data_IF_900135271135
#
_entry.id   IF_900135271135
#
_cell.length_a   1.000
_cell.length_b   1.000
_cell.length_c   1.000
_cell.angle_alpha   90.00
_cell.angle_beta   90.00
_cell.angle_gamma   90.00
#
_symmetry.space_group_name_H-M   'P 1'
#
loop_
_entity.id
_entity.type
_entity.pdbx_description
1 polymer ?
#
# COMPACT_ATOMS: atom_id res chain seq x y z
N UNK A 1 -2.36 -2.38 24.57
CA UNK A 1 -1.47 -2.04 24.22
C UNK A 1 -1.49 -0.67 23.92
N UNK A 2 -0.65 -0.11 25.43
CA UNK A 2 -0.66 1.14 25.60
C UNK A 2 0.32 1.81 24.90
N UNK A 3 0.43 3.03 23.86
CA UNK A 3 1.02 3.29 23.29
C UNK A 3 1.76 4.77 24.03
N UNK A 4 1.84 4.47 25.12
CA UNK A 4 2.23 6.09 26.34
C UNK A 4 3.35 5.72 26.69
N UNK A 5 4.08 6.95 26.23
CA UNK A 5 5.81 7.35 26.58
C UNK A 5 6.87 7.29 25.11
N UNK A 6 6.46 6.88 23.88
CA UNK A 6 7.96 7.41 23.23
C UNK A 6 7.76 8.06 22.39
N UNK A 7 6.57 8.58 21.73
CA UNK A 7 6.12 9.34 20.69
C UNK A 7 6.15 10.93 20.78
N UNK A 8 7.45 11.90 20.33
CA UNK A 8 7.63 12.71 19.94
C UNK A 8 7.08 13.85 20.58
N UNK A 9 8.01 14.65 21.43
CA UNK A 9 7.96 15.88 21.66
C UNK A 9 8.21 16.80 20.44
N UNK A 10 7.07 17.44 20.01
CA UNK A 10 7.47 18.05 18.14
C UNK A 10 7.29 19.10 19.24
N UNK A 11 8.30 20.15 18.75
CA UNK A 11 7.95 21.83 19.24
C UNK A 11 6.59 22.44 18.02
N UNK A 12 5.85 23.41 18.23
CA UNK A 12 5.00 23.81 17.56
C UNK A 12 5.25 24.17 16.00
N UNK A 13 4.60 23.65 15.01
CA UNK A 13 4.85 23.97 13.49
C UNK A 13 6.08 23.30 13.30
N UNK A 14 6.08 22.01 13.37
CA UNK A 14 7.18 21.12 13.04
C UNK A 14 7.37 21.19 11.31
N UNK A 15 8.61 20.72 10.80
CA UNK A 15 8.33 20.32 9.35
C UNK A 15 8.84 18.86 9.63
N UNK A 16 8.14 18.11 9.25
CA UNK A 16 8.09 16.84 8.35
C UNK A 16 8.07 15.90 7.30
N UNK A 17 8.72 15.27 6.92
CA UNK A 17 8.21 14.05 5.76
C UNK A 17 7.99 13.02 5.91
N UNK A 18 6.87 12.62 5.27
CA UNK A 18 6.04 11.57 5.64
C UNK A 18 6.89 10.24 4.74
N UNK A 19 7.08 9.18 5.54
CA UNK A 19 7.93 8.61 4.65
C UNK A 19 6.84 6.67 5.30
N UNK A 20 6.64 5.84 3.76
CA UNK A 20 6.00 4.69 3.83
C UNK A 20 6.50 3.62 3.31
N UNK A 21 6.82 2.71 4.16
CA UNK A 21 7.33 1.10 3.92
C UNK A 21 6.94 0.41 2.99
N UNK A 22 8.04 -0.10 2.38
CA UNK A 22 7.82 -1.21 1.23
C UNK A 22 7.29 -2.18 1.65
N UNK A 23 6.68 -3.22 0.90
CA UNK A 23 6.21 -4.27 0.40
C UNK A 23 6.84 -5.21 1.77
N UNK A 24 7.54 -5.46 2.17
CA UNK A 24 8.74 -6.24 3.15
C UNK A 24 7.74 -6.31 4.47
N UNK A 25 6.87 -4.98 4.83
CA UNK A 25 6.74 -4.95 5.99
C UNK A 25 5.03 -6.06 5.77
N UNK A 26 4.49 -5.72 4.87
CA UNK A 26 3.13 -6.23 4.92
C UNK A 26 2.58 -7.41 6.10
N UNK A 27 3.63 -8.22 6.28
CA UNK A 27 3.20 -9.37 7.63
C UNK A 27 2.86 -8.64 9.12
N UNK A 28 3.24 -7.51 8.72
CA UNK A 28 2.58 -6.77 10.26
C UNK A 28 1.71 -6.51 10.15
N UNK A 29 0.61 -6.14 9.02
CA UNK A 29 -0.41 -5.88 8.75
C UNK A 29 -1.97 -6.78 8.60
N UNK A 30 -1.79 -7.91 8.95
CA UNK A 30 -2.19 -8.69 8.61
C UNK A 30 -3.23 -9.36 10.33
N UNK A 31 -4.21 -9.36 10.32
CA UNK A 31 -5.25 -9.89 11.21
C UNK A 31 -5.44 -8.75 12.42
N UNK A 32 -5.00 -7.70 12.10
CA UNK A 32 -4.75 -5.79 12.98
C UNK A 32 -6.05 -5.91 13.45
N UNK A 33 -7.78 -6.58 13.00
CA UNK A 33 -8.71 -6.00 12.90
C UNK A 33 -9.39 -4.49 12.25
N UNK A 34 -10.24 -4.25 12.70
CA UNK A 34 -10.94 -3.32 12.26
C UNK A 34 -10.93 -2.12 12.80
N UNK A 35 -10.38 -2.02 13.99
CA UNK A 35 -10.09 -0.75 15.27
C UNK A 35 -9.55 0.82 14.01
N UNK A 36 -9.19 0.71 13.39
CA UNK A 36 -8.89 1.56 12.55
C UNK A 36 -9.57 2.20 11.63
N UNK A 37 -10.53 1.35 10.76
CA UNK A 37 -11.84 1.80 10.12
C UNK A 37 -12.74 2.11 11.29
N UNK A 38 -12.87 1.90 11.68
CA UNK A 38 -14.21 2.17 12.91
C UNK A 38 -13.50 3.24 14.32
N UNK A 39 -12.64 3.85 14.10
CA UNK A 39 -11.59 5.15 14.80
C UNK A 39 -13.08 6.21 14.94
N UNK A 40 -13.75 6.45 13.64
CA UNK A 40 -14.99 7.14 13.34
C UNK A 40 -14.27 8.92 12.81
N UNK A 41 -12.94 8.46 12.24
CA UNK A 41 -12.35 9.75 11.30
C UNK A 41 -12.76 9.21 9.65
N UNK A 42 -13.20 10.49 9.44
CA UNK A 42 -14.05 10.74 8.09
C UNK A 42 -13.26 10.38 6.70
N UNK A 43 -11.65 10.73 7.07
CA UNK A 43 -10.95 10.76 6.16
C UNK A 43 -10.64 9.18 5.77
N UNK A 44 -10.36 8.39 7.06
CA UNK A 44 -10.52 7.23 7.02
C UNK A 44 -11.17 6.04 6.52
N UNK A 45 -12.43 6.92 6.72
CA UNK A 45 -13.75 5.75 6.22
C UNK A 45 -13.18 6.33 4.62
N UNK A 46 -13.60 7.23 3.94
CA UNK A 46 -13.55 7.92 2.90
C UNK A 46 -11.79 6.83 2.23
N UNK A 47 -10.90 6.83 2.84
CA UNK A 47 -9.70 5.95 1.91
C UNK A 47 -9.92 4.67 1.89
N UNK A 48 -10.72 3.97 2.82
CA UNK A 48 -11.11 2.72 2.79
C UNK A 48 -12.39 2.78 1.67
N UNK A 49 -13.30 3.43 1.12
CA UNK A 49 -14.23 3.24 0.95
C UNK A 49 -13.80 3.51 -1.16
N UNK A 50 -12.73 4.75 -0.84
CA UNK A 50 -12.29 4.78 -2.46
C UNK A 50 -11.24 3.55 -2.97
N UNK A 51 -10.91 2.61 -1.89
CA UNK A 51 -10.32 1.50 -2.35
C UNK A 51 -11.00 0.36 -2.65
N UNK A 52 -12.19 0.12 -1.33
CA UNK A 52 -13.34 -1.04 -1.90
C UNK A 52 -13.77 -0.72 -3.28
N UNK A 53 -14.31 0.34 -3.51
CA UNK A 53 -14.89 0.69 -4.88
C UNK A 53 -13.93 0.56 -5.91
N UNK A 54 -12.19 0.64 -5.83
CA UNK A 54 -11.27 0.36 -6.56
C UNK A 54 -10.99 -0.97 -7.00
N UNK A 55 -11.51 -1.94 -6.03
CA UNK A 55 -10.99 -3.48 -6.23
C UNK A 55 -12.53 -3.68 -6.59
N UNK A 56 -13.51 -2.80 -7.60
CA UNK A 56 -14.51 -3.61 -7.69
C UNK A 56 -15.54 -4.36 -6.73
N UNK A 57 -15.20 -3.86 -5.34
CA UNK A 57 -16.36 -4.49 -4.01
C UNK A 57 -17.14 -3.60 -3.82
N UNK A 58 -17.51 -2.26 -4.34
CA UNK A 58 -18.65 -1.12 -4.09
C UNK A 58 -18.71 -1.05 -2.75
N UNK A 59 -19.31 0.12 -2.44
CA UNK A 59 -19.40 0.60 -0.94
C UNK A 59 -19.09 -0.15 0.15
N UNK A 60 -17.99 -1.35 -0.22
CA UNK A 60 -17.63 -2.11 1.64
C UNK A 60 -16.37 -1.95 2.13
N UNK A 61 -15.76 -0.87 2.64
CA UNK A 61 -15.00 -0.61 3.03
C UNK A 61 -14.19 -2.15 3.87
N UNK A 62 -15.27 -2.66 4.53
CA UNK A 62 -14.19 -3.85 4.99
C UNK A 62 -13.82 -4.93 4.34
N UNK A 63 -14.23 -4.91 3.10
CA UNK A 63 -13.57 -5.98 2.05
C UNK A 63 -12.02 -5.42 2.33
N UNK A 64 -11.53 -4.46 2.53
CA UNK A 64 -10.21 -4.26 2.12
C UNK A 64 -9.69 -4.43 3.24
N UNK A 65 -9.83 -5.11 4.92
CA UNK A 65 -8.92 -5.49 6.15
C UNK A 65 -8.49 -6.49 5.20
N UNK A 66 -7.30 -6.81 5.71
CA UNK A 66 -6.44 -7.99 5.44
C UNK A 66 -6.41 -9.03 6.79
N UNK A 67 -7.67 -9.71 6.61
CA UNK A 67 -7.76 -10.88 7.61
C UNK A 67 -8.14 -12.61 6.42
N UNK A 68 -8.41 -13.02 7.27
CA UNK A 68 -8.55 -14.70 6.65
C UNK A 68 -10.02 -14.34 5.85
N UNK A 69 -10.70 -13.84 5.89
CA UNK A 69 -12.33 -13.68 5.37
C UNK A 69 -12.34 -13.23 3.80
N UNK A 70 -11.61 -12.24 4.22
CA UNK A 70 -11.35 -11.37 3.05
C UNK A 70 -10.30 -11.98 1.87
N UNK A 71 -9.28 -12.96 2.23
CA UNK A 71 -8.32 -13.12 1.39
C UNK A 71 -9.29 -13.82 0.06
N UNK A 72 -8.70 -13.59 -1.11
CA UNK A 72 -8.85 -14.21 -2.35
C UNK A 72 -8.46 -15.64 -2.19
N UNK A 73 -9.06 -16.86 -2.83
CA UNK A 73 -8.82 -18.20 -2.52
C UNK A 73 -7.40 -18.08 -3.55
N UNK A 74 -7.61 -17.29 -4.70
CA UNK A 74 -6.89 -17.87 -5.69
C UNK A 74 -5.05 -17.44 -5.76
N UNK A 75 -4.08 -18.08 -5.21
CA UNK A 75 -2.63 -16.66 -4.60
C UNK A 75 -2.25 -15.56 -5.75
N UNK A 76 -2.48 -15.32 -7.24
CA UNK A 76 -2.42 -14.36 -7.91
C UNK A 76 -3.41 -13.39 -7.46
N UNK A 77 -4.31 -13.22 -6.88
CA UNK A 77 -5.14 -12.30 -6.58
C UNK A 77 -5.00 -11.95 -5.13
N UNK A 78 -4.70 -12.81 -4.13
CA UNK A 78 -4.44 -12.82 -3.01
C UNK A 78 -2.88 -11.66 -2.40
N UNK A 79 -2.47 -12.14 -3.91
CA UNK A 79 -1.03 -10.25 -3.59
C UNK A 79 -1.90 -9.75 -4.33
N UNK A 80 -2.22 -9.48 -5.19
CA UNK A 80 -3.09 -8.22 -5.61
C UNK A 80 -3.70 -7.67 -4.34
N UNK A 81 -4.38 -8.22 -3.79
CA UNK A 81 -5.30 -7.83 -2.94
C UNK A 81 -4.40 -7.96 -1.65
N UNK A 82 -3.30 -8.29 -1.21
CA UNK A 82 -2.50 -7.92 -0.09
C UNK A 82 -2.14 -6.56 -0.51
N UNK A 83 -1.05 -6.46 -1.93
CA UNK A 83 -0.63 -4.92 -2.14
C UNK A 83 -1.90 -4.13 -1.94
N UNK A 84 -2.57 -4.14 -2.55
CA UNK A 84 -3.85 -3.14 -2.30
C UNK A 84 -4.32 -2.43 -0.88
N UNK A 85 -3.89 -3.95 0.12
CA UNK A 85 -4.87 -3.56 1.07
C UNK A 85 -3.87 -2.75 2.08
N UNK A 86 -2.47 -3.10 1.77
CA UNK A 86 -1.23 -2.39 2.56
C UNK A 86 -1.11 -0.75 2.48
N UNK A 87 -1.29 -0.74 1.26
CA UNK A 87 -1.33 0.50 0.82
C UNK A 87 -2.56 1.27 1.92
N UNK A 88 -3.94 0.76 1.34
CA UNK A 88 -4.83 1.19 2.16
C UNK A 88 -4.49 1.57 3.58
N UNK A 89 -4.22 0.20 4.26
CA UNK A 89 -3.90 0.42 5.65
C UNK A 89 -2.87 1.76 5.93
N UNK A 90 -1.67 2.20 5.34
CA UNK A 90 -0.31 3.10 6.07
C UNK A 90 -1.25 4.18 5.03
N UNK A 91 -1.81 4.35 4.25
CA UNK A 91 -2.85 5.73 4.44
C UNK A 91 -3.90 5.91 5.00
N UNK A 92 -4.97 5.21 5.80
CA UNK A 92 -4.90 5.37 7.10
C UNK A 92 -4.57 5.73 8.13
N UNK A 93 -3.33 5.15 8.62
CA UNK A 93 -2.51 5.32 9.62
C UNK A 93 -1.78 6.76 9.20
N UNK A 94 -1.40 7.15 8.41
CA UNK A 94 -1.32 8.45 8.00
C UNK A 94 -2.38 9.47 8.64
N UNK A 95 -3.38 9.45 7.69
CA UNK A 95 -4.57 10.48 8.33
C UNK A 95 -4.97 10.48 9.96
N UNK A 96 -4.83 9.22 10.23
CA UNK A 96 -4.88 8.96 11.81
C UNK A 96 -3.97 9.52 12.87
N UNK A 97 -2.42 9.64 11.95
CA UNK A 97 -1.21 10.46 13.23
C UNK A 97 -1.61 12.17 12.47
N UNK A 98 -1.94 12.14 11.55
CA UNK A 98 -2.73 13.58 11.75
C UNK A 98 -3.81 14.10 12.66
N UNK A 99 -4.61 13.32 12.59
CA UNK A 99 -5.57 13.73 13.56
C UNK A 99 -5.34 13.18 14.99
N UNK A 100 -4.93 12.26 15.37
CA UNK A 100 -4.38 12.51 17.11
C UNK A 100 -3.20 13.86 17.14
N UNK A 101 -2.65 13.95 16.12
CA UNK A 101 -1.54 15.35 16.54
C UNK A 101 -2.69 16.25 16.30
N UNK A 102 -3.60 16.54 15.50
CA UNK A 102 -4.57 17.93 15.77
C UNK A 102 -5.22 17.61 17.47
N UNK A 103 -5.61 16.83 17.59
CA UNK A 103 -6.21 16.74 18.96
C UNK A 103 -5.36 16.36 20.11
N UNK A 104 -4.26 16.15 20.22
CA UNK A 104 -2.98 16.62 21.12
C UNK A 104 -2.49 17.94 20.96
N UNK A 105 -3.10 18.95 19.99
CA UNK A 105 -2.78 20.47 19.74
C UNK A 105 -1.17 20.35 19.42
N UNK A 106 -0.55 19.55 18.80
CA UNK A 106 0.73 19.28 18.30
C UNK A 106 0.43 20.08 16.83
N UNK A 107 0.85 21.05 16.24
CA UNK A 107 1.17 21.47 14.70
C UNK A 107 2.44 20.66 13.84
N UNK A 108 2.06 19.72 13.16
CA UNK A 108 3.06 19.68 12.04
C UNK A 108 2.59 19.84 10.47
N UNK A 109 3.61 20.26 9.74
CA UNK A 109 3.11 20.16 8.66
C UNK A 109 4.21 19.32 7.86
N UNK A 110 3.70 18.64 6.58
CA UNK A 110 4.58 17.49 5.71
C UNK A 110 4.85 18.06 4.44
N UNK A 111 6.20 19.00 4.76
CA UNK A 111 7.04 19.41 3.40
C UNK A 111 7.20 18.44 1.88
N UNK A 112 6.96 17.08 2.46
CA UNK A 112 7.29 16.13 1.27
C UNK A 112 7.37 15.16 1.74
N UNK A 113 6.84 13.76 0.78
CA UNK A 113 6.32 12.44 0.92
C UNK A 113 7.49 11.35 0.27
N UNK A 114 7.75 10.53 0.65
CA UNK A 114 8.93 9.50 0.41
C UNK A 114 8.24 8.00 0.52
N UNK A 115 9.20 7.01 -0.28
CA UNK A 115 8.53 5.91 0.40
C UNK A 115 9.26 5.01 -0.19
N UNK A 116 9.75 3.66 0.70
CA UNK A 116 10.77 2.29 0.37
C UNK A 116 9.87 1.67 -1.26
N UNK A 117 10.67 1.44 -2.11
CA UNK A 117 10.36 0.73 -3.54
C UNK A 117 9.00 0.88 -3.15
N UNK A 118 7.84 -0.60 -3.11
CA UNK A 118 6.33 -0.45 -2.92
C UNK A 118 5.90 0.77 -2.39
N UNK A 119 6.45 1.62 -1.45
CA UNK A 119 5.93 2.51 -0.39
C UNK A 119 5.99 4.05 -1.35
N UNK A 120 6.47 3.88 -2.50
CA UNK A 120 6.08 5.12 -3.22
C UNK A 120 4.88 5.30 -3.46
N UNK A 121 4.42 4.00 -3.98
CA UNK A 121 2.78 4.57 -4.28
C UNK A 121 2.19 5.53 -3.25
N UNK A 122 2.03 5.04 -2.06
CA UNK A 122 1.84 5.82 -0.91
C UNK A 122 1.91 7.48 -0.64
N UNK A 123 3.36 7.28 -1.21
CA UNK A 123 3.61 8.72 -1.19
C UNK A 123 3.46 9.35 -2.13
N UNK A 124 3.09 9.24 -3.35
CA UNK A 124 2.74 10.04 -4.50
C UNK A 124 0.96 10.20 -4.37
N UNK A 125 0.14 9.22 -3.55
CA UNK A 125 -1.24 9.31 -3.49
C UNK A 125 -0.80 10.20 -2.53
N UNK A 126 -0.50 10.06 -1.00
CA UNK A 126 -0.39 11.43 -0.40
C UNK A 126 -0.02 12.86 -1.02
N UNK A 127 1.13 12.83 -1.74
CA UNK A 127 1.26 13.85 -2.15
C UNK A 127 0.08 14.45 -3.18
N UNK A 128 -0.86 14.28 -3.68
CA UNK A 128 -2.11 14.06 -4.75
C UNK A 128 -1.60 13.68 -5.96
N UNK A 129 -0.35 13.15 -6.04
CA UNK A 129 0.19 12.88 -7.83
C UNK A 129 -0.87 11.99 -8.29
N UNK A 130 -1.09 10.65 -7.43
CA UNK A 130 -1.97 9.97 -7.73
C UNK A 130 -3.51 9.62 -6.97
N UNK A 131 -4.78 9.30 -7.44
CA UNK A 131 -5.67 9.43 -6.67
C UNK A 131 -5.83 8.07 -5.71
N UNK A 132 -6.55 7.66 -4.99
CA UNK A 132 -6.04 6.78 -3.84
C UNK A 132 -6.48 5.68 -4.93
N UNK A 133 -7.90 5.37 -5.87
CA UNK A 133 -8.56 4.45 -6.43
C UNK A 133 -7.51 4.02 -7.62
N UNK A 134 -6.33 5.34 -8.24
CA UNK A 134 -5.07 4.49 -9.53
C UNK A 134 -4.01 3.98 -8.44
N UNK A 135 -3.79 4.14 -7.36
CA UNK A 135 -3.00 3.70 -6.68
C UNK A 135 -3.18 2.76 -5.98
N UNK A 136 -4.10 2.08 -5.48
CA UNK A 136 -4.62 0.81 -5.46
C UNK A 136 -4.92 -0.33 -6.98
N UNK A 137 -5.12 0.27 -8.02
CA UNK A 137 -4.96 -0.18 -8.88
C UNK A 137 -3.84 -0.91 -9.30
N UNK A 138 -3.06 0.15 -9.13
CA UNK A 138 -1.17 0.09 -9.33
C UNK A 138 -0.96 -1.30 -8.75
N UNK A 139 -1.42 -1.10 -7.34
CA UNK A 139 -0.66 -1.78 -6.32
C UNK A 139 -1.54 -3.42 -6.00
N UNK A 140 -3.08 -3.37 -6.37
CA UNK A 140 -3.68 -4.63 -7.13
C UNK A 140 -2.82 -5.56 -8.41
N UNK A 141 -2.42 -4.50 -9.19
CA UNK A 141 -1.98 -5.02 -10.81
C UNK A 141 -0.20 -5.55 -10.56
N UNK A 142 0.09 -4.36 -9.93
CA UNK A 142 1.64 -5.01 -9.93
C UNK A 142 2.26 -6.02 -8.99
N UNK A 143 1.88 -6.29 -7.30
CA UNK A 143 2.22 -6.94 -6.39
C UNK A 143 2.08 -8.44 -6.92
N UNK A 144 1.25 -9.07 -7.84
CA UNK A 144 1.46 -10.32 -8.01
C UNK A 144 2.52 -10.92 -8.77
N UNK A 145 3.26 -9.80 -9.54
CA UNK A 145 4.35 -10.34 -10.75
C UNK A 145 5.68 -9.40 -9.92
N UNK A 146 5.42 -8.19 -8.99
CA UNK A 146 6.68 -8.51 -7.92
C UNK A 146 6.94 -9.90 -7.42
N UNK A 147 5.90 -10.64 -6.61
CA UNK A 147 6.17 -11.59 -6.37
C UNK A 147 5.84 -13.12 -6.28
N UNK A 148 5.20 -13.07 -7.81
CA UNK A 148 5.46 -14.46 -8.32
C UNK A 148 5.81 -14.56 -10.17
N UNK A 149 6.57 -13.14 -10.59
CA UNK A 149 7.00 -13.32 -11.64
C UNK A 149 7.92 -14.68 -12.03
N UNK A 150 7.93 -15.63 -11.38
CA UNK A 150 8.46 -16.88 -11.25
C UNK A 150 8.35 -17.78 -12.63
N UNK A 151 6.65 -18.23 -11.38
CA UNK A 151 5.84 -18.93 -12.24
C UNK A 151 5.03 -18.91 -13.48
N UNK A 152 5.25 -20.12 -13.91
CA UNK A 152 4.04 -19.67 -15.35
C UNK A 152 2.74 -19.72 -14.87
N UNK A 153 1.88 -19.08 -15.47
CA UNK A 153 0.21 -18.79 -15.00
C UNK A 153 -0.71 -18.85 -15.97
N UNK A 154 -1.80 -19.27 -15.95
CA UNK A 154 -2.81 -20.08 -16.80
C UNK A 154 -4.29 -19.83 -15.99
N UNK A 155 -4.33 -18.88 -15.15
CA UNK A 155 -5.47 -18.66 -14.61
C UNK A 155 -6.17 -17.51 -14.78
N UNK A 156 -7.78 -17.24 -14.99
CA UNK A 156 -8.26 -16.24 -15.56
C UNK A 156 -8.24 -14.67 -15.00
N UNK A 157 -7.29 -14.40 -14.12
CA UNK A 157 -6.75 -13.18 -13.94
C UNK A 157 -5.30 -13.03 -15.19
N UNK A 158 -4.69 -13.85 -15.00
CA UNK A 158 -3.67 -13.17 -15.83
C UNK A 158 -4.06 -13.29 -17.58
N UNK A 159 -4.83 -14.10 -17.34
CA UNK A 159 -5.62 -13.67 -18.82
C UNK A 159 -6.43 -12.75 -19.30
N UNK A 160 -7.18 -12.08 -18.22
CA UNK A 160 -7.73 -10.74 -17.95
C UNK A 160 -6.81 -9.07 -18.19
N UNK A 161 -5.63 -9.97 -17.68
CA UNK A 161 -4.44 -9.06 -17.22
C UNK A 161 -4.02 -8.60 -19.15
N UNK A 162 -3.29 -9.95 -19.56
CA UNK A 162 -2.58 -10.25 -21.20
C UNK A 162 -3.73 -8.96 -21.71
N UNK A 163 -4.65 -8.65 -21.51
CA UNK A 163 -5.93 -7.69 -22.49
C UNK A 163 -5.17 -5.82 -22.42
N UNK A 164 -4.57 -5.85 -21.34
CA UNK A 164 -3.69 -4.95 -21.14
C UNK A 164 -2.38 -5.34 -21.88
N UNK A 165 -1.68 -6.13 -22.64
CA UNK A 165 -0.75 -5.79 -23.68
C UNK A 165 -0.52 -5.39 -24.91
N UNK A 166 0.16 -4.34 -25.14
CA UNK A 166 0.05 -4.69 -26.61
C UNK A 166 0.28 -5.71 -27.41
N UNK A 167 -0.35 -5.75 -28.60
CA UNK A 167 0.23 -7.40 -29.93
C UNK A 167 1.31 -7.67 -29.68
N UNK A 168 2.08 -7.02 -30.00
CA UNK A 168 3.72 -7.20 -30.45
C UNK A 168 4.23 -8.21 -29.05
N UNK A 169 3.41 -7.78 -27.98
CA UNK A 169 3.66 -8.34 -26.42
C UNK A 169 2.99 -9.77 -26.19
N UNK A 170 2.15 -9.64 -26.48
CA UNK A 170 1.13 -11.07 -26.65
C UNK A 170 1.87 -12.29 -27.82
N UNK A 171 2.50 -11.74 -28.79
CA UNK A 171 2.87 -13.18 -29.49
C UNK A 171 4.21 -13.67 -28.92
N UNK A 172 5.31 -12.97 -28.01
CA UNK A 172 6.27 -13.19 -27.40
C UNK A 172 6.25 -14.42 -26.57
N UNK A 173 7.21 -15.05 -26.18
CA UNK A 173 7.54 -15.68 -25.31
C UNK A 173 7.89 -14.93 -24.07
N UNK A 174 7.23 -14.79 -22.60
CA UNK A 174 7.87 -14.35 -21.86
C UNK A 174 9.01 -14.86 -21.52
N UNK A 175 10.43 -14.07 -21.82
CA UNK A 175 11.58 -14.24 -20.93
C UNK A 175 11.38 -14.77 -19.46
N UNK A 176 11.45 -15.32 -19.11
CA UNK A 176 12.02 -15.76 -17.45
C UNK A 176 13.45 -15.00 -17.01
N UNK A 177 13.12 -13.68 -16.79
CA UNK A 177 14.67 -12.98 -16.56
C UNK A 177 14.68 -13.50 -15.02
N UNK A 178 15.69 -13.56 -14.35
CA UNK A 178 16.71 -14.29 -12.89
C UNK A 178 16.78 -12.78 -12.40
N UNK A 179 15.82 -12.50 -11.04
CA UNK A 179 15.89 -11.30 -10.79
C UNK A 179 17.09 -11.05 -9.50
N UNK A 180 18.04 -10.60 -10.00
CA UNK A 180 19.55 -10.04 -9.70
C UNK A 180 18.99 -8.81 -8.67
N UNK A 181 18.75 -9.19 -7.32
CA UNK A 181 19.13 -7.51 -6.25
C UNK A 181 20.44 -7.42 -6.19
N UNK A 182 21.05 -6.22 -6.46
CA UNK A 182 22.64 -5.72 -6.52
C UNK A 182 22.47 -4.60 -5.04
N UNK A 183 22.91 -4.72 -3.37
CA UNK A 183 22.74 -3.95 -2.46
C UNK A 183 24.71 -3.48 -3.11
N UNK A 184 24.68 -2.28 -3.06
CA UNK A 184 25.41 -1.68 -2.52
C UNK A 184 25.75 -0.58 -1.01
N UNK A 185 26.97 -1.12 -0.67
CA UNK A 185 27.46 -0.53 0.47
C UNK A 185 28.75 0.14 0.68
N UNK A 186 28.10 1.84 0.61
CA UNK A 186 29.29 2.14 0.83
C UNK A 186 30.08 2.29 1.82
N UNK A 187 31.40 1.45 1.90
CA UNK A 187 32.66 1.84 2.95
C UNK A 187 32.83 3.61 3.02
N UNK A 188 32.90 3.80 3.76
CA UNK A 188 33.38 5.07 4.26
C UNK A 188 34.39 5.11 4.55
N UNK A 189 35.89 5.23 4.21
CA UNK A 189 37.07 4.85 5.18
C UNK A 189 37.38 6.15 5.77
N UNK A 190 37.86 5.81 7.28
CA UNK A 190 37.97 6.49 7.97
C UNK A 190 39.20 6.96 7.51
#
# INVERSE_FOLDING_TARGET
MDLNDGFFNMKNNSKIIMFFPGLGSRTEYQNIGDSLLRCGNTEIEKIYREAAIAMGYGDQPEKMLINLENFPTVKMEKQGFIGASFITYNLALAAQLKEEAKQKKHSFYTVAYSGESFGIINAAISSGALSIGDGVKIANFFTPYILLSSDKQEDLFSQSIAAYYPLELKEQDLISETYYVIALREEIKS
#
